data_IF_090925414303
#
_entry.id   IF_090925414303
#
_cell.length_a   1.000
_cell.length_b   1.000
_cell.length_c   1.000
_cell.angle_alpha   90.00
_cell.angle_beta   90.00
_cell.angle_gamma   90.00
#
_symmetry.space_group_name_H-M   'P 1'
#
loop_
_entity.id
_entity.type
_entity.pdbx_description
1 polymer ?
#
# COMPACT_ATOMS: atom_id res chain seq x y z
N UNK A 1 22.06 28.89 4.04
CA UNK A 1 23.10 28.12 4.62
C UNK A 1 23.05 27.05 3.75
N UNK A 2 23.98 26.13 2.99
CA UNK A 2 23.51 25.13 2.21
C UNK A 2 23.74 23.93 3.27
N UNK A 3 22.77 23.16 3.66
CA UNK A 3 23.09 21.46 4.10
C UNK A 3 23.97 20.79 4.07
N UNK A 4 24.89 20.87 2.89
CA UNK A 4 26.12 20.30 2.90
C UNK A 4 27.12 20.52 3.60
N UNK A 5 27.08 21.95 4.26
CA UNK A 5 28.26 22.12 4.66
C UNK A 5 27.83 22.13 6.08
N UNK A 6 26.70 21.58 6.95
CA UNK A 6 26.15 21.16 7.93
C UNK A 6 27.11 19.71 7.89
N UNK A 7 26.58 19.16 6.84
CA UNK A 7 26.97 17.60 7.04
C UNK A 7 28.61 17.37 6.77
N UNK A 8 29.26 18.61 6.37
CA UNK A 8 30.96 18.52 6.51
C UNK A 8 31.25 18.76 7.58
N UNK A 9 30.37 19.88 8.30
CA UNK A 9 30.89 19.94 9.39
C UNK A 9 30.78 18.82 10.91
N UNK A 10 29.79 17.92 10.49
CA UNK A 10 29.14 17.21 11.59
C UNK A 10 30.02 16.36 11.31
N UNK A 11 30.36 15.57 10.20
CA UNK A 11 31.28 14.31 9.83
C UNK A 11 30.78 13.35 10.04
N UNK A 12 31.55 12.63 8.91
CA UNK A 12 30.88 11.15 8.57
C UNK A 12 29.96 10.70 10.18
N UNK A 13 29.57 9.60 9.94
CA UNK A 13 28.45 8.38 11.11
C UNK A 13 29.17 8.50 12.30
N UNK A 14 29.15 9.29 12.83
CA UNK A 14 29.74 9.40 14.71
C UNK A 14 29.22 8.27 15.31
N UNK A 15 29.78 8.13 16.58
CA UNK A 15 29.03 6.77 17.68
C UNK A 15 27.78 7.33 18.20
N UNK A 16 27.51 8.74 18.07
CA UNK A 16 25.83 9.46 18.46
C UNK A 16 25.01 8.85 17.21
N UNK A 17 25.48 9.46 16.36
CA UNK A 17 24.78 9.13 15.14
C UNK A 17 24.32 7.68 14.92
N UNK A 18 25.33 6.33 15.04
CA UNK A 18 25.11 5.45 15.41
C UNK A 18 24.48 4.57 15.99
N UNK A 19 24.29 5.22 17.44
CA UNK A 19 23.48 4.86 18.89
C UNK A 19 22.41 5.40 18.17
N UNK A 20 22.35 6.58 17.45
CA UNK A 20 20.69 7.15 17.87
C UNK A 20 19.66 6.09 16.61
N UNK A 21 21.09 5.92 15.32
CA UNK A 21 19.99 4.51 14.61
C UNK A 21 19.75 3.42 15.23
N UNK A 22 20.80 3.16 16.19
CA UNK A 22 20.04 1.65 16.79
C UNK A 22 19.12 1.86 17.79
N UNK A 23 19.00 3.15 18.41
CA UNK A 23 18.02 3.37 19.69
C UNK A 23 17.12 3.45 18.56
N UNK A 24 16.57 3.76 17.47
CA UNK A 24 15.41 4.03 16.66
C UNK A 24 15.41 2.84 15.77
N UNK A 25 15.91 2.05 15.50
CA UNK A 25 15.89 0.47 14.86
C UNK A 25 15.09 -0.56 16.13
N UNK A 26 15.14 -0.31 17.30
CA UNK A 26 14.64 -1.51 18.04
C UNK A 26 13.34 -0.89 18.46
N UNK A 27 12.32 0.39 18.26
CA UNK A 27 10.81 0.10 18.37
C UNK A 27 10.38 -0.52 17.20
N UNK A 28 11.12 -0.21 15.93
CA UNK A 28 10.75 -0.51 14.41
C UNK A 28 11.02 -2.31 14.64
N UNK A 29 11.92 -2.83 15.00
CA UNK A 29 11.98 -4.39 15.03
C UNK A 29 11.01 -4.94 16.26
N UNK A 30 10.36 -4.33 16.98
CA UNK A 30 9.48 -4.70 18.20
C UNK A 30 8.04 -4.69 17.29
N UNK A 31 7.88 -3.69 16.69
CA UNK A 31 6.77 -3.54 16.27
C UNK A 31 6.28 -4.50 15.14
N UNK A 32 7.89 -4.91 14.08
CA UNK A 32 7.70 -5.89 13.48
C UNK A 32 7.20 -7.26 13.98
N UNK A 33 8.15 -7.39 15.11
CA UNK A 33 7.95 -8.97 15.66
C UNK A 33 6.59 -9.04 16.26
N UNK A 34 5.53 -8.01 16.43
CA UNK A 34 4.13 -7.72 17.21
C UNK A 34 3.81 -8.20 15.94
N UNK A 35 3.79 -7.76 14.48
CA UNK A 35 3.33 -7.85 13.23
C UNK A 35 3.24 -9.56 13.00
N UNK A 36 4.13 -10.04 13.03
CA UNK A 36 4.62 -11.41 12.46
C UNK A 36 3.86 -12.19 13.55
N UNK A 37 4.01 -11.83 14.57
CA UNK A 37 3.41 -12.74 16.07
C UNK A 37 2.11 -13.05 15.50
N UNK A 38 0.91 -12.11 15.97
CA UNK A 38 -0.15 -12.20 15.55
C UNK A 38 -0.61 -13.63 14.22
N UNK A 39 0.28 -13.34 13.10
CA UNK A 39 0.10 -14.97 12.13
C UNK A 39 0.48 -16.11 12.93
N UNK A 40 1.07 -16.38 14.02
CA UNK A 40 1.35 -17.57 14.67
C UNK A 40 0.74 -17.63 15.57
N UNK A 41 -0.01 -16.72 16.47
CA UNK A 41 -0.54 -16.68 17.33
C UNK A 41 -2.19 -17.02 17.38
N UNK A 42 -2.81 -16.19 15.95
CA UNK A 42 -3.95 -17.11 15.52
C UNK A 42 -4.20 -17.93 14.47
N UNK A 43 -3.18 -18.92 14.82
CA UNK A 43 -2.87 -20.06 13.61
C UNK A 43 -4.23 -21.20 14.47
N UNK A 44 -4.99 -21.62 13.48
CA UNK A 44 -5.89 -22.63 13.60
C UNK A 44 -4.96 -23.62 13.19
N UNK A 45 -4.87 -24.70 14.16
CA UNK A 45 -4.66 -25.95 13.76
C UNK A 45 -5.39 -26.92 13.00
N UNK A 46 -5.21 -28.10 12.78
CA UNK A 46 -6.16 -28.92 12.45
C UNK A 46 -6.94 -29.91 13.29
N UNK A 47 -8.69 -29.55 13.29
CA UNK A 47 -9.61 -29.59 14.73
C UNK A 47 -10.67 -30.65 14.45
N UNK A 48 -11.40 -31.28 14.93
CA UNK A 48 -12.93 -31.71 14.71
C UNK A 48 -13.40 -31.76 16.38
N UNK A 49 -14.81 -31.80 15.81
CA UNK A 49 -15.53 -32.14 17.11
C UNK A 49 -14.73 -32.64 18.21
N UNK A 50 -14.93 -32.56 19.70
CA UNK A 50 -15.19 -33.21 20.47
C UNK A 50 -15.80 -34.62 20.51
N UNK A 51 -15.33 -36.01 20.32
CA UNK A 51 -16.54 -37.00 20.54
C UNK A 51 -16.05 -37.54 22.02
N UNK A 52 -17.33 -37.93 22.61
CA UNK A 52 -17.00 -39.10 23.54
C UNK A 52 -16.49 -40.20 23.20
N UNK A 53 -14.79 -40.30 22.74
CA UNK A 53 -14.33 -41.61 22.70
C UNK A 53 -13.93 -41.97 23.93
N UNK A 54 -14.06 -43.48 24.27
CA UNK A 54 -13.20 -44.01 25.32
C UNK A 54 -12.05 -43.77 25.82
N UNK A 55 -12.38 -43.40 27.07
CA UNK A 55 -11.04 -42.82 27.59
C UNK A 55 -9.59 -43.19 27.17
N UNK A 56 -9.87 -44.23 26.50
CA UNK A 56 -7.57 -45.25 25.61
C UNK A 56 -7.96 -44.40 24.82
N UNK A 57 -8.41 -43.70 24.07
CA UNK A 57 -7.93 -42.95 23.12
C UNK A 57 -7.80 -41.39 23.01
N UNK A 58 -8.05 -41.08 24.15
CA UNK A 58 -7.87 -39.78 24.62
C UNK A 58 -6.24 -39.57 25.11
N UNK A 59 -5.99 -40.95 25.84
CA UNK A 59 -4.26 -41.17 26.42
C UNK A 59 -3.45 -41.51 25.64
N UNK A 60 -3.42 -41.69 23.78
CA UNK A 60 -2.20 -41.87 23.39
C UNK A 60 -1.18 -43.65 24.01
N UNK A 61 -1.67 -44.62 24.60
CA UNK A 61 -1.42 -45.40 25.14
C UNK A 61 -2.41 -45.96 24.40
N UNK A 62 -2.74 -46.55 23.69
CA UNK A 62 -3.27 -47.94 23.01
C UNK A 62 -2.51 -48.00 21.89
N UNK A 63 -2.47 -49.35 21.83
CA UNK A 63 -2.01 -49.95 20.29
C UNK A 63 -2.87 -49.87 19.15
N UNK A 64 -4.01 -49.18 19.43
CA UNK A 64 -5.27 -48.89 18.59
C UNK A 64 -5.71 -47.42 17.88
N UNK A 65 -4.08 -46.91 17.22
CA UNK A 65 -4.28 -45.66 16.52
C UNK A 65 -5.36 -45.65 15.39
N UNK A 66 -5.64 -47.35 14.51
CA UNK A 66 -6.45 -47.02 13.63
C UNK A 66 -8.07 -47.40 13.59
N UNK A 67 -8.20 -47.86 15.26
CA UNK A 67 -9.33 -48.05 15.63
C UNK A 67 -9.96 -46.78 16.28
N UNK A 68 -9.43 -45.58 16.78
CA UNK A 68 -9.96 -44.92 17.55
C UNK A 68 -10.19 -43.52 15.86
N UNK A 69 -9.28 -43.69 14.86
CA UNK A 69 -9.73 -42.98 13.57
C UNK A 69 -11.19 -43.41 12.86
N UNK A 70 -11.27 -44.61 12.80
CA UNK A 70 -12.10 -45.39 12.91
C UNK A 70 -13.61 -45.00 13.09
N UNK A 71 -13.64 -45.10 14.72
CA UNK A 71 -14.55 -44.67 15.68
C UNK A 71 -14.81 -42.96 14.88
N UNK A 72 -13.72 -42.35 14.60
CA UNK A 72 -14.05 -40.85 14.59
C UNK A 72 -15.00 -40.79 13.38
N UNK A 73 -15.27 -41.32 12.39
CA UNK A 73 -15.99 -41.24 11.03
C UNK A 73 -17.58 -41.92 11.25
N UNK A 74 -17.54 -42.57 12.54
CA UNK A 74 -18.96 -42.97 13.08
C UNK A 74 -19.56 -41.41 13.66
N UNK A 75 -18.84 -40.33 14.25
CA UNK A 75 -19.51 -39.29 15.01
C UNK A 75 -19.24 -38.07 13.62
N UNK A 76 -18.31 -37.79 13.32
CA UNK A 76 -17.83 -36.48 12.39
C UNK A 76 -17.96 -37.11 10.50
N UNK A 77 -18.60 -36.59 9.99
CA UNK A 77 -18.87 -36.68 8.94
C UNK A 77 -17.29 -36.24 7.73
N UNK A 78 -17.30 -36.78 6.82
CA UNK A 78 -15.89 -36.87 6.02
C UNK A 78 -16.04 -35.42 4.94
N UNK A 79 -15.22 -34.66 4.51
CA UNK A 79 -14.81 -33.84 3.79
C UNK A 79 -14.38 -35.02 2.54
N UNK A 80 -14.54 -33.75 1.09
CA UNK A 80 -14.34 -34.71 -0.35
C UNK A 80 -13.18 -35.22 -0.34
N UNK A 81 -11.85 -34.74 0.79
CA UNK A 81 -10.65 -35.35 0.97
C UNK A 81 -10.53 -36.53 1.98
N UNK A 82 -11.64 -36.75 2.22
CA UNK A 82 -11.61 -38.09 3.35
C UNK A 82 -10.78 -37.52 4.51
N UNK A 83 -11.67 -36.63 5.23
CA UNK A 83 -10.49 -35.87 6.06
C UNK A 83 -11.93 -35.35 7.13
N UNK A 84 -12.03 -35.29 8.51
CA UNK A 84 -12.95 -35.29 9.47
C UNK A 84 -13.33 -34.16 8.98
N UNK A 85 -14.72 -33.51 8.73
CA UNK A 85 -15.53 -31.97 8.61
C UNK A 85 -14.77 -31.59 10.19
N UNK A 86 -14.85 -30.00 9.64
CA UNK A 86 -14.11 -29.38 10.97
C UNK A 86 -15.12 -28.56 12.16
N UNK A 87 -16.36 -28.82 11.37
CA UNK A 87 -17.22 -27.73 11.99
C UNK A 87 -18.87 -28.53 12.50
N UNK A 88 -18.96 -29.56 11.77
CA UNK A 88 -20.33 -30.13 11.57
C UNK A 88 -19.83 -31.82 12.45
N UNK A 89 -21.15 -32.43 12.95
CA UNK A 89 -21.02 -33.45 13.47
C UNK A 89 -22.26 -34.43 13.59
N UNK A 90 -22.76 -35.82 13.08
CA UNK A 90 -24.01 -36.60 13.63
C UNK A 90 -24.45 -36.11 14.82
N UNK A 91 -25.40 -35.92 14.31
CA UNK A 91 -26.56 -35.63 15.65
C UNK A 91 -27.03 -37.62 16.22
N UNK A 92 -26.69 -38.62 15.37
CA UNK A 92 -26.87 -40.02 15.76
C UNK A 92 -25.73 -40.14 15.43
N UNK A 93 -25.03 -41.21 15.97
CA UNK A 93 -23.59 -42.14 15.83
C UNK A 93 -23.92 -43.05 14.32
N UNK A 94 -23.07 -42.71 13.18
CA UNK A 94 -23.35 -43.62 12.12
C UNK A 94 -22.56 -44.82 12.23
N UNK A 95 -22.85 -45.93 13.03
CA UNK A 95 -22.19 -47.17 13.15
C UNK A 95 -22.03 -47.90 11.86
N UNK A 96 -23.21 -47.55 10.91
CA UNK A 96 -22.97 -48.18 10.00
C UNK A 96 -22.11 -47.77 8.69
N UNK A 97 -21.17 -46.99 8.99
CA UNK A 97 -20.14 -46.60 8.53
C UNK A 97 -19.05 -47.15 9.13
N UNK A 98 -18.69 -48.15 9.82
CA UNK A 98 -17.86 -49.37 10.51
C UNK A 98 -18.30 -50.57 9.73
N UNK A 99 -18.96 -50.70 9.23
CA UNK A 99 -19.17 -52.29 8.69
C UNK A 99 -19.52 -51.90 7.27
N UNK A 100 -18.30 -52.57 6.27
CA UNK A 100 -18.00 -51.90 5.32
C UNK A 100 -18.48 -53.58 4.52
N UNK A 101 -20.07 -53.74 4.50
CA UNK A 101 -20.29 -55.11 4.06
C UNK A 101 -21.94 -54.79 4.25
N UNK A 102 -22.52 -54.41 3.11
CA UNK A 102 -23.94 -55.09 2.88
C UNK A 102 -24.88 -53.95 1.90
N UNK A 103 -25.20 -53.90 0.83
CA UNK A 103 -26.47 -53.89 -0.36
C UNK A 103 -27.45 -53.09 0.39
N UNK A 104 -27.27 -51.94 -0.26
CA UNK A 104 -28.70 -51.04 -0.11
C UNK A 104 -28.94 -50.55 0.65
N UNK A 105 -28.81 -48.84 0.87
CA UNK A 105 -29.45 -48.00 1.31
C UNK A 105 -29.07 -46.80 0.84
N UNK A 106 -29.43 -45.80 -0.18
CA UNK A 106 -28.80 -44.66 -0.53
C UNK A 106 -28.63 -44.03 1.17
N UNK A 107 -27.52 -43.53 1.76
CA UNK A 107 -27.41 -42.97 2.87
C UNK A 107 -28.23 -41.52 2.81
N UNK A 108 -29.37 -41.73 3.93
CA UNK A 108 -30.56 -41.30 3.79
C UNK A 108 -28.97 -39.88 4.91
N UNK A 109 -29.89 -38.89 4.37
CA UNK A 109 -28.39 -37.34 4.56
C UNK A 109 -29.28 -37.41 6.03
N UNK A 110 -27.77 -38.11 6.88
CA UNK A 110 -27.55 -37.95 8.06
C UNK A 110 -27.57 -36.89 8.32
N UNK A 111 -28.63 -36.22 9.51
CA UNK A 111 -28.63 -35.00 10.35
C UNK A 111 -27.64 -34.80 10.82
N UNK A 112 -27.37 -33.38 10.58
CA UNK A 112 -26.12 -32.56 11.20
C UNK A 112 -26.46 -31.79 11.91
N UNK A 113 -25.30 -31.93 13.52
CA UNK A 113 -25.57 -30.57 14.29
C UNK A 113 -24.12 -30.14 14.10
N UNK A 114 -23.98 -28.38 14.76
CA UNK A 114 -22.71 -27.92 15.09
C UNK A 114 -21.91 -28.60 16.24
N UNK A 115 -21.23 -28.86 16.45
CA UNK A 115 -19.92 -28.97 17.39
C UNK A 115 -20.40 -28.51 18.43
N UNK A 116 -21.07 -29.14 19.86
CA UNK A 116 -21.63 -28.90 20.95
C UNK A 116 -20.75 -29.13 22.55
N UNK A 117 -19.81 -30.17 22.54
CA UNK A 117 -18.63 -30.61 23.49
C UNK A 117 -17.74 -29.96 22.95
N UNK A 118 -17.23 -28.76 22.69
CA UNK A 118 -16.16 -28.58 22.00
C UNK A 118 -15.19 -29.14 21.11
N UNK A 119 -14.02 -28.46 21.27
CA UNK A 119 -13.03 -29.28 19.54
C UNK A 119 -12.24 -29.93 20.27
N UNK A 120 -11.37 -30.83 19.79
CA UNK A 120 -10.02 -31.49 19.73
C UNK A 120 -9.01 -30.93 19.00
N UNK A 121 -8.30 -30.39 19.39
CA UNK A 121 -6.70 -29.98 17.98
C UNK A 121 -5.80 -30.88 18.36
N UNK A 122 -5.44 -30.95 17.27
CA UNK A 122 -4.31 -31.64 17.06
C UNK A 122 -2.80 -30.86 17.39
N UNK A 123 -2.12 -31.53 18.70
CA UNK A 123 -1.17 -30.45 19.09
C UNK A 123 0.39 -30.46 18.30
N UNK A 124 0.66 -31.40 17.18
CA UNK A 124 1.95 -31.72 16.36
C UNK A 124 2.59 -30.32 16.66
N UNK A 125 1.96 -29.47 16.22
CA UNK A 125 2.71 -28.29 15.12
C UNK A 125 2.39 -26.75 16.45
N UNK A 126 1.47 -27.00 16.86
CA UNK A 126 0.94 -25.78 18.10
C UNK A 126 0.20 -26.40 18.86
N UNK A 127 1.20 -26.29 20.38
CA UNK A 127 0.40 -26.46 21.61
C UNK A 127 -0.23 -26.07 22.20
N UNK A 128 -0.19 -24.69 22.07
CA UNK A 128 -1.50 -24.15 22.46
C UNK A 128 -1.68 -22.29 21.20
N UNK A 129 -2.49 -21.88 20.89
CA UNK A 129 -2.69 -21.12 20.29
C UNK A 129 -4.47 -19.76 20.46
N UNK A 130 -4.15 -18.96 20.74
CA UNK A 130 -5.26 -18.23 20.64
C UNK A 130 -6.72 -18.56 20.27
N UNK A 131 -6.70 -19.23 19.37
CA UNK A 131 -7.43 -20.53 18.90
C UNK A 131 -8.19 -21.18 19.72
N UNK A 132 -6.92 -22.42 19.97
CA UNK A 132 -7.34 -23.41 21.15
C UNK A 132 -7.57 -23.15 22.20
N UNK A 133 -6.90 -21.94 23.13
CA UNK A 133 -7.57 -21.82 24.30
C UNK A 133 -8.66 -20.68 24.63
N UNK A 134 -9.52 -20.12 23.31
CA UNK A 134 -10.71 -19.45 23.42
C UNK A 134 -11.56 -20.38 22.39
N UNK A 135 -11.72 -21.31 22.14
CA UNK A 135 -12.49 -22.07 20.80
C UNK A 135 -12.91 -21.30 19.28
N UNK A 136 -11.77 -20.04 19.18
CA UNK A 136 -12.31 -19.66 17.95
C UNK A 136 -12.14 -19.71 16.90
N UNK A 137 -13.44 -21.00 16.89
CA UNK A 137 -13.28 -21.88 15.43
C UNK A 137 -15.01 -21.57 14.80
N UNK A 138 -15.30 -22.31 13.69
CA UNK A 138 -16.85 -22.10 13.17
C UNK A 138 -17.33 -20.96 13.18
N UNK A 139 -18.10 -20.70 13.88
CA UNK A 139 -19.22 -19.43 14.36
C UNK A 139 -18.40 -18.23 14.65
N UNK A 140 -17.20 -18.36 15.57
CA UNK A 140 -16.42 -17.64 15.80
C UNK A 140 -14.94 -16.92 15.19
N UNK A 141 -14.52 -17.33 14.05
CA UNK A 141 -13.75 -17.32 13.13
C UNK A 141 -13.09 -15.94 12.43
N UNK A 142 -14.15 -15.52 12.74
CA UNK A 142 -14.69 -13.60 12.12
C UNK A 142 -13.61 -13.24 13.03
N UNK A 143 -14.28 -13.61 14.88
CA UNK A 143 -13.14 -12.79 15.77
C UNK A 143 -11.46 -12.84 15.95
N UNK A 144 -11.27 -13.59 15.33
CA UNK A 144 -9.47 -14.06 14.69
C UNK A 144 -9.29 -12.60 13.70
N UNK A 145 -10.32 -12.33 12.70
CA UNK A 145 -9.71 -11.47 11.78
C UNK A 145 -10.28 -10.14 12.24
N UNK A 146 -10.93 -9.60 13.19
CA UNK A 146 -11.45 -8.66 13.59
C UNK A 146 -10.00 -8.20 14.89
N UNK A 147 -9.01 -9.23 15.17
CA UNK A 147 -7.88 -9.13 16.14
C UNK A 147 -7.04 -8.10 15.17
N UNK A 148 -7.32 -8.38 14.07
CA UNK A 148 -5.66 -7.61 13.19
C UNK A 148 -6.25 -6.57 13.17
N UNK A 149 -7.48 -5.94 12.42
CA UNK A 149 -8.08 -4.81 12.40
C UNK A 149 -8.08 -4.24 13.80
N UNK A 150 -8.36 -4.37 14.75
CA UNK A 150 -8.28 -3.63 16.10
C UNK A 150 -7.42 -2.80 16.23
N UNK A 151 -5.91 -4.31 15.51
CA UNK A 151 -4.53 -3.63 16.41
C UNK A 151 -3.89 -2.85 15.35
N UNK A 152 -4.62 -2.54 13.92
CA UNK A 152 -3.82 -1.58 12.86
C UNK A 152 -5.11 -0.31 13.33
N UNK A 153 -6.43 -0.34 13.83
CA UNK A 153 -6.57 0.79 14.01
C UNK A 153 -6.27 1.53 15.78
N UNK A 154 -5.78 0.56 16.44
CA UNK A 154 -5.38 1.21 17.57
C UNK A 154 -3.14 1.54 17.08
N UNK A 155 -2.93 1.10 15.80
CA UNK A 155 -1.61 2.17 15.67
C UNK A 155 -1.94 3.32 15.06
N UNK A 156 -3.19 3.30 14.48
CA UNK A 156 -4.00 4.39 13.99
C UNK A 156 -3.82 5.62 14.84
N UNK A 157 -4.97 5.00 15.73
CA UNK A 157 -5.23 5.91 16.81
C UNK A 157 -4.10 6.60 18.07
N UNK A 158 -2.97 5.60 18.05
CA UNK A 158 -1.98 5.93 18.94
C UNK A 158 -1.33 6.92 18.47
N UNK A 159 -1.02 6.56 17.03
CA UNK A 159 -0.21 7.33 15.68
C UNK A 159 -0.84 8.99 16.09
N UNK A 160 -2.11 9.26 15.93
CA UNK A 160 -2.69 10.43 16.17
C UNK A 160 -2.25 11.16 17.50
N UNK A 161 -2.80 10.17 18.88
CA UNK A 161 -2.56 10.76 20.24
C UNK A 161 -1.32 11.11 20.63
N UNK A 162 -0.73 10.07 20.50
CA UNK A 162 1.05 10.26 20.47
C UNK A 162 1.48 11.27 19.76
N UNK A 163 1.90 10.95 18.32
CA UNK A 163 2.08 12.45 17.41
C UNK A 163 2.04 13.74 17.95
N UNK A 164 0.32 13.96 18.30
CA UNK A 164 -0.13 14.78 18.72
C UNK A 164 0.40 16.19 19.62
N UNK A 165 0.78 14.29 21.03
CA UNK A 165 1.52 14.47 22.57
C UNK A 165 2.95 14.86 21.75
N UNK A 166 3.27 14.13 21.03
CA UNK A 166 5.22 14.64 20.75
C UNK A 166 5.36 15.86 20.44
N UNK A 167 4.12 16.14 19.81
CA UNK A 167 4.32 17.73 18.94
C UNK A 167 4.53 18.88 19.97
N UNK A 168 3.42 18.53 20.81
CA UNK A 168 3.44 19.83 21.93
C UNK A 168 4.04 19.31 23.07
N UNK A 169 5.21 18.34 23.29
CA UNK A 169 6.24 18.07 24.18
C UNK A 169 7.97 18.08 23.65
N UNK A 170 7.51 18.36 22.14
CA UNK A 170 8.98 18.65 21.81
C UNK A 170 9.76 20.06 21.56
N UNK A 171 9.30 20.46 22.10
CA UNK A 171 9.41 22.40 22.22
C UNK A 171 10.61 22.62 23.51
N UNK A 172 11.66 21.88 23.05
CA UNK A 172 13.11 21.88 23.66
C UNK A 172 13.23 23.72 23.67
N UNK A 173 13.17 24.60 24.08
CA UNK A 173 13.20 26.14 23.93
C UNK A 173 14.09 26.50 23.30
N UNK A 174 15.79 25.56 23.08
CA UNK A 174 16.81 26.00 22.78
C UNK A 174 16.84 25.82 21.67
N UNK A 175 16.74 24.17 21.31
CA UNK A 175 17.12 24.30 20.05
C UNK A 175 15.63 24.67 18.53
N UNK A 176 15.05 24.77 19.29
CA UNK A 176 14.17 25.64 18.07
C UNK A 176 14.03 27.17 17.99
N UNK A 177 14.46 27.97 18.99
CA UNK A 177 15.40 29.34 18.74
C UNK A 177 16.68 29.46 17.74
N UNK A 178 17.32 28.26 17.73
CA UNK A 178 18.30 28.63 16.76
C UNK A 178 17.99 28.39 15.27
N UNK A 179 16.76 27.69 14.84
CA UNK A 179 16.08 27.17 13.94
C UNK A 179 15.16 28.60 13.83
N UNK A 180 14.17 28.91 14.10
CA UNK A 180 13.58 30.18 14.30
C UNK A 180 14.07 31.32 14.07
N UNK A 181 15.80 32.09 14.51
CA UNK A 181 16.64 33.00 14.56
C UNK A 181 16.62 33.17 12.64
N UNK A 182 16.87 31.55 11.80
CA UNK A 182 16.85 31.96 10.57
C UNK A 182 15.64 32.32 10.02
N UNK A 183 14.29 31.97 10.47
CA UNK A 183 13.32 32.09 9.50
C UNK A 183 12.54 33.48 9.98
N UNK A 184 12.77 34.01 11.06
CA UNK A 184 12.09 35.37 11.56
C UNK A 184 11.35 36.35 10.22
N UNK A 185 11.98 35.77 9.10
CA UNK A 185 11.48 36.40 7.70
C UNK A 185 10.02 36.04 7.14
N UNK A 186 9.76 34.86 7.81
CA UNK A 186 8.44 34.04 7.18
C UNK A 186 7.09 34.23 8.78
N UNK A 187 6.38 34.92 8.26
CA UNK A 187 5.56 35.07 9.55
C UNK A 187 4.34 33.44 9.86
N UNK A 188 4.30 32.92 10.79
CA UNK A 188 3.59 31.73 11.42
C UNK A 188 2.13 31.48 10.12
N UNK A 189 2.45 30.42 9.74
CA UNK A 189 1.69 29.48 9.37
C UNK A 189 1.94 28.04 9.88
N UNK A 190 0.98 27.74 10.47
CA UNK A 190 0.40 26.40 11.19
C UNK A 190 -0.34 26.14 9.85
N UNK A 191 0.16 25.27 9.10
CA UNK A 191 -0.02 24.99 8.00
C UNK A 191 -1.46 23.51 7.94
N UNK A 192 -2.43 23.91 7.68
CA UNK A 192 -3.37 22.71 8.20
C UNK A 192 -3.52 22.03 6.65
N UNK A 193 -3.97 20.88 6.98
CA UNK A 193 -4.25 19.87 5.95
C UNK A 193 -5.04 20.12 4.71
N UNK A 194 -5.94 21.73 5.14
CA UNK A 194 -7.15 21.89 4.81
C UNK A 194 -5.87 22.64 3.06
N UNK A 195 -4.93 22.93 3.57
CA UNK A 195 -3.91 23.64 2.27
C UNK A 195 -3.72 22.64 1.48
N UNK A 196 -3.13 21.68 1.95
CA UNK A 196 -3.43 20.42 0.99
C UNK A 196 -4.31 20.18 -0.17
N UNK A 197 -5.53 20.73 0.61
CA UNK A 197 -6.94 20.20 -0.57
C UNK A 197 -7.32 21.56 -1.45
N UNK A 198 -6.53 22.59 -1.04
CA UNK A 198 -6.96 24.12 -1.40
C UNK A 198 -6.38 24.03 -2.83
N UNK A 199 -5.03 23.84 -3.50
CA UNK A 199 -4.48 23.78 -4.60
C UNK A 199 -4.97 22.45 -5.09
N UNK A 200 -5.44 23.11 -6.50
CA UNK A 200 -6.50 22.04 -7.69
C UNK A 200 -5.38 20.74 -7.73
N UNK A 201 -4.17 21.24 -8.45
CA UNK A 201 -3.01 20.47 -8.77
C UNK A 201 -2.34 18.88 -7.47
N UNK A 202 -2.79 19.78 -6.48
CA UNK A 202 -2.08 19.14 -5.29
C UNK A 202 -2.84 18.12 -4.66
N UNK A 203 -4.19 18.44 -4.99
CA UNK A 203 -5.68 17.65 -4.34
C UNK A 203 -5.50 16.31 -5.37
N UNK A 204 -5.50 16.64 -6.71
CA UNK A 204 -5.63 15.48 -7.56
C UNK A 204 -4.44 14.53 -7.32
N UNK A 205 -3.47 14.86 -7.21
CA UNK A 205 -1.79 13.81 -6.41
C UNK A 205 -1.94 13.39 -5.11
N UNK A 206 -2.64 14.22 -4.29
CA UNK A 206 -2.88 13.34 -3.00
C UNK A 206 -4.22 12.53 -3.42
N UNK A 207 -5.21 12.68 -3.88
CA UNK A 207 -6.21 11.98 -4.01
C UNK A 207 -5.75 10.16 -4.57
N UNK A 208 -4.91 10.92 -5.82
CA UNK A 208 -3.64 9.53 -6.43
C UNK A 208 -3.09 8.17 -5.64
N UNK A 209 -2.67 9.56 -5.19
CA UNK A 209 -1.22 8.77 -4.09
C UNK A 209 -2.46 8.34 -2.75
N UNK A 210 -3.34 8.35 -2.34
CA UNK A 210 -4.47 8.16 -1.55
C UNK A 210 -4.72 6.74 -2.12
N UNK A 211 -4.73 6.48 -3.44
CA UNK A 211 -5.57 5.48 -3.61
C UNK A 211 -4.70 4.16 -3.99
N UNK A 212 -3.48 4.77 -4.25
CA UNK A 212 -2.05 3.94 -4.24
C UNK A 212 -2.16 3.41 -2.48
N UNK A 213 -1.98 4.24 -1.98
CA UNK A 213 -1.46 3.91 -0.65
C UNK A 213 -2.54 2.92 -0.25
N UNK A 214 -4.16 3.24 -0.33
CA UNK A 214 -4.44 1.97 0.49
C UNK A 214 -4.74 0.61 -0.01
N UNK A 215 -4.54 1.26 -1.48
CA UNK A 215 -4.78 -0.05 -2.28
C UNK A 215 -3.42 -1.43 -1.88
N UNK A 216 -2.35 -0.55 -2.22
CA UNK A 216 -1.11 -0.88 -1.60
C UNK A 216 -1.20 -2.20 -0.53
N UNK A 217 -1.68 -1.27 0.83
CA UNK A 217 -1.68 -1.96 2.06
C UNK A 217 -2.83 -2.89 2.35
N UNK A 218 -3.86 -2.32 1.86
CA UNK A 218 -5.21 -3.91 1.64
C UNK A 218 -5.04 -4.89 0.78
N UNK A 219 -4.05 -4.57 -0.26
CA UNK A 219 -3.96 -6.20 -1.17
C UNK A 219 -2.64 -6.59 -0.10
N UNK A 220 -1.58 -6.15 0.48
CA UNK A 220 -0.57 -6.78 1.31
C UNK A 220 -0.88 -7.34 2.21
N UNK A 221 -1.71 -6.84 2.75
CA UNK A 221 -2.93 -7.62 4.25
C UNK A 221 -3.66 -8.26 4.33
N UNK A 222 -4.38 -8.32 2.90
CA UNK A 222 -5.48 -9.20 2.68
C UNK A 222 -4.47 -10.72 2.06
N UNK A 223 -3.47 -10.51 1.14
CA UNK A 223 -2.79 -11.73 1.26
C UNK A 223 -1.97 -12.40 2.12
N UNK A 224 -1.69 -11.60 3.07
CA UNK A 224 -0.69 -12.21 4.50
C UNK A 224 -2.27 -12.71 5.18
N UNK A 225 -3.10 -12.42 5.39
CA UNK A 225 -3.94 -13.27 6.09
C UNK A 225 -4.60 -14.30 5.37
N UNK A 226 -4.66 -14.01 3.84
CA UNK A 226 -5.09 -15.87 3.24
C UNK A 226 -3.98 -16.99 3.38
N UNK A 227 -2.82 -16.47 4.30
CA UNK A 227 -1.72 -17.31 4.09
C UNK A 227 -1.96 -19.03 4.90
N UNK A 228 -3.19 -19.16 5.38
CA UNK A 228 -3.75 -20.23 5.71
C UNK A 228 -4.24 -21.17 4.82
N UNK A 229 -4.79 -20.50 3.95
CA UNK A 229 -5.55 -21.14 2.73
C UNK A 229 -4.91 -21.89 1.46
N UNK A 230 -3.33 -21.83 1.80
CA UNK A 230 -2.52 -22.39 0.72
C UNK A 230 -1.93 -24.15 0.88
N UNK A 231 -2.44 -24.15 1.67
CA UNK A 231 -1.75 -25.97 2.75
C UNK A 231 -0.75 -25.85 2.68
N UNK A 232 -0.40 -25.19 2.49
CA UNK A 232 1.73 -25.13 2.92
C UNK A 232 1.48 -25.09 4.51
N UNK A 233 3.14 -25.38 5.26
CA UNK A 233 3.00 -25.26 6.55
C UNK A 233 3.08 -23.54 6.99
N UNK A 234 2.26 -22.98 7.92
CA UNK A 234 2.32 -21.20 7.87
C UNK A 234 3.86 -21.16 8.39
N UNK A 235 4.27 -21.47 8.78
CA UNK A 235 6.21 -21.52 8.98
C UNK A 235 7.08 -20.97 7.30
N UNK A 236 7.06 -21.94 6.74
CA UNK A 236 7.97 -22.20 5.23
C UNK A 236 7.05 -20.90 4.70
N UNK A 237 5.70 -20.56 4.83
CA UNK A 237 5.45 -19.43 3.99
C UNK A 237 5.67 -18.18 4.53
N UNK A 238 5.81 -17.80 5.36
CA UNK A 238 5.90 -16.71 6.21
C UNK A 238 7.36 -16.38 5.41
N UNK A 239 8.48 -17.62 6.00
CA UNK A 239 9.82 -17.62 5.09
C UNK A 239 9.83 -17.47 4.00
N UNK A 240 9.17 -17.83 3.05
CA UNK A 240 9.21 -17.67 1.59
C UNK A 240 9.07 -16.33 1.17
N UNK A 241 7.95 -15.69 1.85
CA UNK A 241 7.30 -14.04 1.72
C UNK A 241 8.42 -13.14 2.31
N UNK A 242 9.67 -13.74 3.43
CA UNK A 242 10.28 -12.97 3.32
C UNK A 242 11.40 -13.14 2.60
N UNK A 243 12.08 -13.83 2.28
CA UNK A 243 13.17 -14.19 1.40
C UNK A 243 12.65 -14.15 -0.08
N UNK A 244 11.53 -13.96 -0.43
CA UNK A 244 11.32 -13.08 -2.14
C UNK A 244 11.15 -11.48 -2.05
N UNK A 245 10.76 -11.07 -1.07
CA UNK A 245 10.92 -9.32 -0.45
C UNK A 245 12.36 -8.62 -0.57
N UNK A 246 13.29 -9.41 -0.75
CA UNK A 246 14.86 -9.47 -1.05
C UNK A 246 14.68 -9.42 -2.48
N UNK A 247 14.93 -10.03 -3.60
CA UNK A 247 15.00 -9.83 -4.97
C UNK A 247 13.96 -9.39 -5.41
N UNK A 248 12.48 -9.01 -5.31
CA UNK A 248 11.77 -7.91 -5.52
C UNK A 248 11.73 -6.86 -5.15
N UNK A 249 12.16 -6.18 -4.20
CA UNK A 249 12.91 -4.96 -3.75
C UNK A 249 14.09 -4.86 -4.73
N UNK A 250 14.84 -5.85 -5.09
CA UNK A 250 16.11 -5.50 -5.63
C UNK A 250 15.64 -5.20 -6.76
N UNK A 251 14.78 -5.41 -7.63
CA UNK A 251 14.30 -5.56 -9.13
C UNK A 251 13.43 -3.91 -9.07
N UNK A 252 12.71 -3.96 -7.99
CA UNK A 252 12.18 -2.83 -8.24
C UNK A 252 13.05 -1.45 -7.98
N UNK A 253 14.26 -1.44 -7.39
CA UNK A 253 15.30 -0.44 -7.06
C UNK A 253 15.97 -0.12 -8.77
N UNK A 254 15.85 -1.84 -9.36
CA UNK A 254 16.26 -1.50 -10.70
C UNK A 254 15.98 -0.70 -11.80
N UNK A 255 14.53 -0.61 -11.55
CA UNK A 255 13.34 -0.54 -12.32
C UNK A 255 13.10 0.77 -12.07
N UNK A 256 13.06 1.31 -10.58
CA UNK A 256 13.05 2.95 -10.88
C UNK A 256 14.18 3.52 -10.84
N UNK A 257 15.02 3.14 -11.12
CA UNK A 257 16.46 3.53 -11.67
C UNK A 257 16.12 4.19 -13.04
N UNK A 258 15.98 2.97 -13.94
CA UNK A 258 16.36 3.00 -14.94
C UNK A 258 14.68 3.18 -16.01
N UNK A 259 13.59 2.84 -15.63
CA UNK A 259 12.58 3.28 -15.83
C UNK A 259 11.35 4.72 -15.43
N UNK A 260 11.98 5.08 -14.30
CA UNK A 260 11.12 6.24 -13.94
C UNK A 260 10.21 5.49 -12.66
N UNK A 261 9.54 6.49 -11.51
CA UNK A 261 8.97 6.28 -10.66
C UNK A 261 7.57 5.72 -11.06
N UNK A 262 7.20 6.53 -11.63
CA UNK A 262 5.76 6.37 -12.48
C UNK A 262 5.55 4.85 -13.17
N UNK A 263 6.37 4.54 -13.99
CA UNK A 263 6.08 2.89 -14.37
C UNK A 263 6.38 2.08 -13.21
N UNK A 264 7.41 2.46 -12.52
CA UNK A 264 7.61 1.11 -11.06
C UNK A 264 6.46 0.88 -10.70
N UNK A 265 6.07 1.98 -9.93
CA UNK A 265 4.77 1.88 -9.20
C UNK A 265 2.93 1.62 -10.10
N UNK A 266 3.28 1.81 -10.84
CA UNK A 266 1.95 1.19 -11.90
C UNK A 266 2.37 -0.45 -12.41
N UNK A 267 3.13 -0.51 -13.32
CA UNK A 267 3.61 -2.03 -13.39
C UNK A 267 3.61 -2.86 -11.82
N UNK A 268 4.27 -2.57 -10.92
CA UNK A 268 4.23 -3.49 -9.98
C UNK A 268 2.75 -3.81 -9.51
N UNK A 269 1.91 -2.92 -8.98
CA UNK A 269 0.13 -3.10 -8.40
C UNK A 269 -0.15 -3.77 -10.05
N UNK A 270 -0.32 -3.58 -10.99
CA UNK A 270 -0.54 -4.33 -12.02
C UNK A 270 -0.45 -5.47 -11.83
N UNK A 271 0.87 -6.10 -12.11
CA UNK A 271 1.95 -7.02 -12.03
C UNK A 271 0.79 -7.96 -10.58
N UNK A 272 0.92 -7.25 -9.52
CA UNK A 272 0.40 -7.98 -8.06
C UNK A 272 -0.86 -8.46 -8.48
N UNK A 273 -2.18 -7.52 -8.75
CA UNK A 273 -3.18 -7.81 -8.98
C UNK A 273 -3.55 -8.61 -10.45
N UNK A 274 -3.03 -8.85 -11.03
CA UNK A 274 -2.89 -9.79 -12.68
C UNK A 274 -2.47 -11.41 -11.71
N UNK A 275 -1.25 -11.23 -10.67
CA UNK A 275 -1.29 -12.39 -10.40
C UNK A 275 -1.86 -12.60 -8.97
N UNK A 276 -2.89 -12.07 -8.30
CA UNK A 276 -3.65 -12.41 -7.37
C UNK A 276 -4.87 -12.61 -8.27
N UNK A 277 -5.12 -12.34 -9.21
CA UNK A 277 -6.40 -12.61 -10.18
C UNK A 277 -5.91 -13.95 -10.66
N UNK A 278 -4.68 -14.31 -11.07
CA UNK A 278 -4.36 -15.35 -11.64
C UNK A 278 -4.53 -16.45 -10.70
N UNK A 279 -4.59 -16.57 -9.59
CA UNK A 279 -4.62 -17.52 -8.41
C UNK A 279 -6.23 -17.84 -8.52
N UNK A 280 -7.17 -17.21 -8.85
CA UNK A 280 -8.48 -17.65 -8.85
C UNK A 280 -8.84 -18.63 -9.96
N UNK A 281 -7.81 -18.68 -11.18
CA UNK A 281 -7.78 -19.90 -12.26
C UNK A 281 -7.89 -21.38 -11.76
N UNK A 282 -6.72 -21.00 -10.98
CA UNK A 282 -5.70 -22.43 -10.41
C UNK A 282 -6.62 -23.12 -9.26
N UNK A 283 -7.09 -24.63 -9.86
CA UNK A 283 -7.66 -25.39 -9.03
C UNK A 283 -7.26 -25.40 -7.68
N UNK A 284 -7.97 -26.25 -6.93
CA UNK A 284 -7.06 -26.25 -5.27
C UNK A 284 -5.89 -27.37 -5.15
N UNK A 285 -6.03 -28.80 -6.13
CA UNK A 285 -5.35 -29.30 -6.55
C UNK A 285 -3.92 -29.11 -6.73
N UNK A 286 -3.87 -27.82 -7.47
CA UNK A 286 -1.86 -27.44 -7.74
C UNK A 286 -1.59 -26.08 -6.53
N UNK A 287 -1.46 -26.79 -5.64
CA UNK A 287 -0.82 -25.90 -3.84
C UNK A 287 0.63 -25.10 -4.89
N UNK A 288 1.32 -26.00 -5.57
CA UNK A 288 3.02 -25.52 -5.84
C UNK A 288 2.28 -24.09 -6.30
N UNK A 289 1.80 -24.23 -8.10
CA UNK A 289 1.22 -22.98 -8.74
C UNK A 289 1.29 -21.83 -7.69
N UNK A 290 -0.49 -22.17 -6.94
CA UNK A 290 -1.00 -21.13 -6.71
C UNK A 290 -0.34 -20.64 -5.49
N UNK A 291 0.77 -20.95 -4.82
CA UNK A 291 1.65 -20.55 -3.84
C UNK A 291 2.94 -19.76 -4.65
N UNK A 292 3.01 -20.10 -5.44
CA UNK A 292 4.04 -19.24 -6.88
C UNK A 292 3.57 -17.86 -7.12
N UNK A 293 1.93 -18.06 -7.78
CA UNK A 293 1.19 -16.99 -7.88
C UNK A 293 1.53 -15.89 -6.50
N UNK A 294 0.82 -15.98 -5.13
CA UNK A 294 0.84 -15.34 -4.19
C UNK A 294 2.27 -15.44 -3.68
N UNK A 295 3.44 -15.30 -3.72
CA UNK A 295 4.42 -15.58 -3.74
C UNK A 295 4.85 -14.24 -4.42
N UNK A 296 5.05 -14.18 -6.16
CA UNK A 296 4.96 -13.40 -6.65
C UNK A 296 4.48 -12.18 -6.01
N UNK A 297 3.50 -12.05 -5.71
CA UNK A 297 2.05 -11.05 -5.99
C UNK A 297 2.66 -10.25 -4.91
N UNK A 298 2.66 -11.02 -3.33
CA UNK A 298 3.22 -10.44 -2.25
C UNK A 298 4.31 -9.77 -2.39
N UNK A 299 5.71 -9.91 -3.26
CA UNK A 299 6.69 -9.63 -3.71
C UNK A 299 6.79 -8.27 -4.43
N UNK A 300 5.64 -8.30 -5.28
CA UNK A 300 5.22 -7.15 -6.24
C UNK A 300 4.86 -5.84 -5.13
N UNK A 301 3.88 -6.64 -4.20
CA UNK A 301 3.23 -5.45 -3.13
C UNK A 301 4.44 -5.21 -2.24
N UNK A 302 5.10 -5.90 -1.96
CA UNK A 302 6.42 -5.03 -0.86
C UNK A 302 7.31 -4.43 -2.08
N UNK A 303 7.26 -4.72 -3.16
CA UNK A 303 7.98 -3.33 -4.16
C UNK A 303 7.39 -2.32 -4.47
N UNK A 304 5.37 -1.91 -4.69
CA UNK A 304 4.76 -1.32 -4.07
C UNK A 304 4.88 -0.17 -3.23
N UNK A 305 5.28 -0.95 -2.39
CA UNK A 305 5.23 -0.41 -1.06
C UNK A 305 6.63 0.61 -0.74
N UNK A 306 7.41 0.01 -0.83
CA UNK A 306 9.26 0.98 -1.16
C UNK A 306 8.97 2.23 -2.18
N UNK A 307 8.19 2.14 -2.91
CA UNK A 307 8.16 2.76 -4.58
C UNK A 307 7.53 3.97 -4.09
N UNK A 308 6.25 3.21 -3.05
CA UNK A 308 5.29 4.90 -3.08
C UNK A 308 5.33 5.55 -2.05
N UNK A 309 6.71 4.89 -1.03
CA UNK A 309 6.92 5.77 -0.03
C UNK A 309 7.97 6.72 -0.43
N UNK A 310 8.64 5.97 -1.55
CA UNK A 310 9.76 7.24 -1.85
C UNK A 310 9.46 8.01 -2.63
N UNK A 311 8.15 7.59 -3.92
CA UNK A 311 7.20 8.48 -4.96
C UNK A 311 6.58 9.23 -4.06
N UNK A 312 5.94 9.48 -2.96
CA UNK A 312 5.02 10.16 -2.45
C UNK A 312 6.30 11.54 -1.45
N UNK A 313 7.20 11.24 -0.77
CA UNK A 313 8.52 11.91 -0.93
C UNK A 313 9.15 13.31 -2.14
N UNK A 314 8.97 12.08 -3.09
CA UNK A 314 9.81 13.17 -4.52
C UNK A 314 8.18 13.83 -5.18
N UNK A 315 7.13 13.65 -4.64
CA UNK A 315 5.91 14.52 -5.61
C UNK A 315 5.41 15.77 -4.48
N UNK A 316 6.07 15.60 -3.09
CA UNK A 316 5.28 16.79 -2.38
C UNK A 316 6.17 17.47 -1.67
N UNK A 317 6.07 19.03 -2.27
CA UNK A 317 6.82 20.09 -1.96
C UNK A 317 7.50 19.93 -0.11
N UNK A 318 8.73 20.61 -0.22
CA UNK A 318 9.82 20.33 1.14
C UNK A 318 9.10 20.51 2.62
N UNK A 319 7.65 22.04 1.92
CA UNK A 319 7.18 22.32 3.18
C UNK A 319 6.27 21.28 3.43
N UNK A 320 5.65 20.96 2.57
CA UNK A 320 4.13 20.04 3.12
C UNK A 320 4.91 18.18 3.08
N UNK A 321 5.81 18.46 2.55
CA UNK A 321 6.39 16.65 2.25
C UNK A 321 6.07 15.34 3.81
N UNK A 322 6.44 15.94 4.71
CA UNK A 322 5.73 14.75 6.12
C UNK A 322 4.45 14.65 6.49
N UNK A 323 3.66 15.77 6.25
CA UNK A 323 2.54 15.80 6.31
C UNK A 323 1.64 15.23 5.29
N UNK A 324 2.14 15.21 3.81
CA UNK A 324 1.53 14.38 2.62
C UNK A 324 2.07 12.52 2.69
N UNK A 325 3.40 12.65 3.66
CA UNK A 325 3.32 11.59 3.93
C UNK A 325 2.73 10.54 5.41
N UNK A 326 2.89 11.63 6.15
CA UNK A 326 1.83 10.83 7.47
C UNK A 326 0.16 11.07 6.84
N UNK A 327 -0.48 11.68 5.90
CA UNK A 327 -1.92 11.22 5.44
C UNK A 327 -1.65 10.24 4.55
N UNK A 328 -0.49 9.81 3.46
CA UNK A 328 -0.37 8.97 2.82
C UNK A 328 -0.69 7.39 3.89
N UNK A 329 0.20 7.29 5.12
CA UNK A 329 0.50 6.31 5.61
C UNK A 329 -0.98 6.05 6.18
N UNK A 330 -1.53 7.44 6.93
CA UNK A 330 -3.05 7.36 7.23
C UNK A 330 -3.91 6.22 6.52
N UNK A 331 -3.90 6.61 4.89
CA UNK A 331 -4.92 5.70 4.51
C UNK A 331 -4.43 4.23 3.75
N UNK A 332 -3.27 3.86 4.01
CA UNK A 332 -2.64 2.45 4.55
C UNK A 332 -2.96 1.98 5.66
N UNK A 333 -2.86 2.59 6.71
CA UNK A 333 -3.52 1.99 7.80
C UNK A 333 -5.38 1.85 7.69
N UNK A 334 -6.02 2.86 6.92
CA UNK A 334 -7.44 2.33 6.50
C UNK A 334 -7.31 1.20 5.91
N UNK A 335 -6.23 1.10 4.77
CA UNK A 335 -6.29 -0.57 3.82
C UNK A 335 -6.34 -1.57 4.94
N UNK A 336 -5.34 -1.41 5.80
CA UNK A 336 -4.92 -2.30 6.37
C UNK A 336 -6.12 -3.07 7.50
N UNK A 337 -6.78 -1.88 7.96
CA UNK A 337 -8.29 -1.98 8.35
C UNK A 337 -9.14 -3.15 7.90
N UNK A 338 -9.29 -2.73 6.50
CA UNK A 338 -10.54 -2.89 5.92
C UNK A 338 -10.10 -4.27 5.12
N UNK A 339 -8.97 -4.75 5.40
CA UNK A 339 -8.45 -6.02 4.39
C UNK A 339 -9.20 -7.33 5.26
N UNK A 340 -9.48 -7.32 6.31
CA UNK A 340 -9.15 -8.45 7.52
C UNK A 340 -10.86 -8.33 7.61
N UNK A 341 -12.20 -7.27 7.54
CA UNK A 341 -13.10 -7.45 7.30
C UNK A 341 -13.23 -8.10 5.80
N UNK A 342 -12.43 -7.52 4.44
CA UNK A 342 -13.29 -7.92 3.39
C UNK A 342 -12.69 -9.38 3.97
N UNK A 343 -11.91 -10.12 4.39
CA UNK A 343 -11.74 -11.30 4.52
C UNK A 343 -13.00 -12.25 4.85
N UNK A 344 -13.45 -11.47 5.79
CA UNK A 344 -14.72 -12.14 6.57
C UNK A 344 -15.84 -12.86 5.71
N UNK A 345 -15.87 -11.64 4.55
CA UNK A 345 -17.03 -12.23 3.37
C UNK A 345 -16.95 -12.96 2.86
N UNK A 346 -15.45 -13.62 3.02
CA UNK A 346 -15.35 -14.92 1.91
C UNK A 346 -15.98 -16.33 3.28
N UNK A 347 -16.85 -16.15 4.29
CA UNK A 347 -17.33 -17.18 4.55
C UNK A 347 -18.48 -17.41 3.54
N UNK A 348 -19.22 -16.12 2.88
CA UNK A 348 -20.34 -16.42 2.36
C UNK A 348 -20.30 -16.65 0.99
N UNK A 349 -18.82 -15.92 0.54
CA UNK A 349 -18.41 -16.25 -1.15
C UNK A 349 -16.92 -16.53 -1.29
N UNK A 350 -16.36 -17.94 -1.02
CA UNK A 350 -15.16 -18.41 -1.15
C UNK A 350 -13.63 -17.62 -1.93
N UNK A 351 -14.63 -16.89 -3.38
CA UNK A 351 -13.70 -16.29 -4.18
C UNK A 351 -13.77 -14.54 -4.32
N UNK A 352 -15.14 -14.09 -3.36
CA UNK A 352 -15.25 -13.25 -3.20
C UNK A 352 -13.80 -12.01 -2.91
N UNK A 353 -13.20 -12.47 -1.62
CA UNK A 353 -12.19 -11.44 -1.14
C UNK A 353 -10.69 -11.49 -2.26
N UNK A 354 -10.75 -12.58 -2.96
CA UNK A 354 -9.69 -12.69 -3.88
C UNK A 354 -9.85 -12.21 -5.27
N UNK A 355 -10.84 -11.85 -5.49
CA UNK A 355 -11.68 -11.04 -6.39
C UNK A 355 -11.39 -9.51 -6.03
N UNK A 356 -11.67 -8.81 -4.99
CA UNK A 356 -11.39 -7.77 -4.03
C UNK A 356 -9.96 -7.57 -4.28
N UNK A 357 -9.37 -8.14 -3.66
CA UNK A 357 -7.72 -8.10 -4.03
C UNK A 357 -6.91 -7.84 -5.01
N UNK A 358 -7.29 -9.09 -5.96
CA UNK A 358 -6.85 -8.39 -7.34
C UNK A 358 -7.37 -7.61 -8.32
N UNK A 359 -8.65 -6.68 -7.62
CA UNK A 359 -9.26 -5.85 -9.16
C UNK A 359 -8.81 -4.69 -7.81
N UNK A 360 -8.73 -4.54 -6.71
CA UNK A 360 -8.11 -2.90 -6.25
C UNK A 360 -6.88 -2.38 -6.64
N UNK A 361 -5.82 -3.42 -6.94
CA UNK A 361 -4.54 -2.54 -7.35
C UNK A 361 -4.53 -2.41 -8.83
N UNK A 362 -5.41 -2.90 -9.68
CA UNK A 362 -5.05 -2.45 -11.45
C UNK A 362 -5.99 -1.87 -11.22
N UNK A 363 -7.17 -1.06 -10.74
CA UNK A 363 -7.48 0.14 -10.78
C UNK A 363 -6.35 0.96 -10.38
N UNK A 364 -5.62 1.15 -9.09
CA UNK A 364 -4.97 1.85 -8.55
C UNK A 364 -3.93 1.70 -9.58
N UNK A 365 -3.13 1.11 -9.93
CA UNK A 365 -2.33 1.05 -10.80
C UNK A 365 -2.43 1.52 -11.93
N UNK A 366 -3.89 1.32 -12.80
CA UNK A 366 -4.29 2.48 -13.89
C UNK A 366 -4.06 3.46 -13.29
N UNK A 367 -4.82 3.64 -11.97
CA UNK A 367 -4.71 5.17 -11.47
C UNK A 367 -3.22 5.74 -11.58
N UNK A 368 -2.44 5.06 -11.15
CA UNK A 368 -0.55 5.49 -11.34
C UNK A 368 -0.33 5.69 -12.41
N UNK A 369 -0.68 5.33 -13.41
CA UNK A 369 -0.49 5.46 -14.70
C UNK A 369 -0.57 7.69 -14.61
N UNK A 370 -1.57 8.10 -14.27
CA UNK A 370 -1.80 9.66 -14.09
C UNK A 370 -0.88 10.36 -13.47
N UNK A 371 0.23 9.58 -12.88
CA UNK A 371 1.23 10.43 -11.89
C UNK A 371 1.99 11.57 -12.31
N UNK A 372 2.79 12.32 -11.97
CA UNK A 372 3.71 12.95 -13.19
C UNK A 372 5.05 11.85 -12.62
N UNK A 373 5.94 11.80 -13.77
CA UNK A 373 7.03 11.47 -13.60
C UNK A 373 8.32 12.45 -12.95
N UNK A 374 8.52 11.46 -12.17
CA UNK A 374 10.04 12.62 -11.10
C UNK A 374 11.57 11.56 -11.52
N UNK A 375 12.03 11.53 -12.61
CA UNK A 375 12.99 10.57 -12.95
C UNK A 375 13.79 11.83 -13.62
N UNK A 376 15.10 12.19 -13.25
CA UNK A 376 15.69 13.27 -13.44
C UNK A 376 15.20 14.52 -12.77
N UNK A 377 14.24 14.85 -12.41
CA UNK A 377 13.28 16.07 -12.24
C UNK A 377 14.09 16.69 -10.91
N UNK A 378 14.14 18.04 -10.48
CA UNK A 378 14.68 18.37 -9.11
C UNK A 378 13.44 18.82 -8.64
N UNK A 379 13.92 18.41 -7.11
CA UNK A 379 12.39 18.44 -6.35
C UNK A 379 11.57 19.31 -6.41
N UNK A 380 10.30 19.42 -5.78
CA UNK A 380 9.82 20.73 -5.73
C UNK A 380 9.90 21.16 -4.27
N UNK A 381 10.41 22.53 -4.35
CA UNK A 381 10.60 22.84 -3.25
C UNK A 381 9.53 23.99 -2.65
N UNK A 382 8.68 24.63 -3.85
CA UNK A 382 7.47 25.44 -3.54
C UNK A 382 6.21 24.91 -4.58
N UNK A 383 5.31 25.50 -3.77
CA UNK A 383 3.42 24.81 -3.65
C UNK A 383 3.54 24.99 -5.75
N UNK A 384 4.12 26.50 -6.04
CA UNK A 384 4.35 27.25 -7.49
C UNK A 384 5.16 26.32 -8.20
N UNK A 385 5.55 25.74 -7.81
CA UNK A 385 6.56 24.13 -9.05
C UNK A 385 5.86 23.31 -9.30
N UNK A 386 4.90 22.94 -8.27
CA UNK A 386 4.36 21.81 -8.92
C UNK A 386 2.93 22.00 -9.71
N UNK A 387 2.70 23.16 -9.19
CA UNK A 387 1.25 24.12 -10.30
C UNK A 387 1.51 23.88 -11.98
N UNK A 388 3.04 24.33 -11.90
CA UNK A 388 4.13 24.47 -13.29
C UNK A 388 3.74 23.24 -13.98
N UNK A 389 4.22 22.04 -12.78
CA UNK A 389 4.00 20.49 -13.58
C UNK A 389 3.01 20.13 -13.76
N UNK A 390 1.81 20.64 -13.06
CA UNK A 390 0.81 19.87 -13.15
C UNK A 390 -0.12 20.63 -14.51
N UNK A 391 0.21 21.87 -15.34
CA UNK A 391 -0.41 22.01 -16.19
C UNK A 391 0.12 21.51 -17.49
N UNK A 392 1.35 20.96 -17.49
CA UNK A 392 1.83 20.22 -18.46
C UNK A 392 0.96 18.67 -17.99
N UNK A 393 0.66 18.10 -17.29
CA UNK A 393 0.13 17.06 -16.81
C UNK A 393 -1.25 16.91 -17.51
N UNK A 394 -2.18 18.18 -17.23
CA UNK A 394 -3.45 18.38 -17.19
C UNK A 394 -3.77 18.53 -18.80
N UNK A 395 -2.76 19.24 -19.98
CA UNK A 395 -3.11 18.67 -21.09
C UNK A 395 -3.01 17.15 -21.49
N UNK A 396 -1.96 16.76 -21.24
CA UNK A 396 -2.04 15.12 -21.28
C UNK A 396 -2.92 14.23 -21.14
N UNK A 397 -3.69 14.80 -19.57
CA UNK A 397 -4.82 13.71 -19.42
C UNK A 397 -6.06 14.34 -20.68
N UNK A 398 -6.26 15.53 -20.49
CA UNK A 398 -7.37 15.53 -21.72
C UNK A 398 -6.98 15.14 -23.20
N UNK A 399 -6.32 14.82 -23.55
CA UNK A 399 -5.66 13.82 -25.02
C UNK A 399 -5.87 12.46 -24.46
N UNK A 400 -6.05 12.06 -23.50
CA UNK A 400 -6.04 10.37 -23.28
C UNK A 400 -7.59 10.15 -22.96
N UNK A 401 -8.36 11.06 -22.10
CA UNK A 401 -9.58 10.81 -21.95
C UNK A 401 -10.62 10.93 -23.07
N UNK A 402 -10.41 11.82 -24.46
CA UNK A 402 -11.18 12.02 -25.45
C UNK A 402 -12.24 12.64 -25.08
N UNK A 403 -11.75 14.13 -25.12
CA UNK A 403 -12.82 14.93 -25.10
C UNK A 403 -13.21 14.95 -26.80
N UNK A 404 -13.90 14.07 -26.91
CA UNK A 404 -14.96 14.68 -28.32
C UNK A 404 -15.78 15.56 -28.22
N UNK A 405 -15.03 17.20 -27.79
CA UNK A 405 -16.31 18.54 -28.10
C UNK A 405 -15.41 19.13 -28.94
N UNK A 406 -16.34 19.24 -30.07
CA UNK A 406 -16.39 19.96 -31.72
C UNK A 406 -15.43 21.30 -31.43
N UNK A 407 -14.17 21.40 -32.30
CA UNK A 407 -13.88 22.58 -32.52
C UNK A 407 -15.07 23.67 -33.12
N UNK A 408 -14.81 24.72 -31.91
CA UNK A 408 -15.79 25.83 -32.00
C UNK A 408 -14.42 26.59 -31.99
N UNK A 409 -13.87 27.05 -33.16
CA UNK A 409 -13.73 28.40 -33.47
C UNK A 409 -14.60 30.17 -32.56
N UNK A 410 -13.74 30.08 -31.75
CA UNK A 410 -14.32 31.52 -31.07
C UNK A 410 -13.54 32.57 -31.12
N UNK A 411 -13.76 33.56 -31.90
CA UNK A 411 -13.21 34.95 -32.20
C UNK A 411 -12.24 35.54 -31.34
N UNK A 412 -11.18 36.37 -31.47
CA UNK A 412 -10.58 36.72 -30.42
C UNK A 412 -10.97 37.53 -29.25
N UNK A 413 -10.72 37.61 -28.23
CA UNK A 413 -10.31 38.38 -27.23
C UNK A 413 -9.08 37.84 -26.34
N UNK A 414 -7.98 38.90 -26.08
CA UNK A 414 -6.74 39.31 -25.23
C UNK A 414 -6.92 39.37 -24.07
N UNK A 415 -7.26 38.55 -23.06
CA UNK A 415 -7.03 39.18 -21.70
C UNK A 415 -6.05 38.54 -21.49
N UNK A 416 -5.22 39.91 -20.82
CA UNK A 416 -3.85 40.19 -21.50
C UNK A 416 -3.30 40.50 -20.04
N UNK A 417 -3.01 38.80 -18.84
CA UNK A 417 -2.75 38.98 -17.45
C UNK A 417 -1.24 39.60 -17.75
N UNK A 418 -0.41 40.86 -17.26
CA UNK A 418 0.52 40.96 -16.90
C UNK A 418 1.23 40.18 -15.81
N UNK A 419 2.77 40.07 -15.95
CA UNK A 419 3.40 40.51 -15.03
C UNK A 419 4.92 40.09 -15.73
N UNK A 420 5.77 40.90 -15.02
CA UNK A 420 6.67 41.44 -15.97
C UNK A 420 8.33 40.46 -15.79
N UNK A 421 8.98 40.54 -16.92
CA UNK A 421 10.35 39.94 -17.09
C UNK A 421 10.33 38.30 -17.06
N UNK A 422 10.17 38.13 -17.80
CA UNK A 422 10.76 36.27 -18.55
C UNK A 422 11.47 36.68 -19.98
N UNK A 423 12.41 36.59 -20.19
CA UNK A 423 13.36 36.70 -21.72
C UNK A 423 13.33 35.16 -21.62
N UNK A 424 12.76 34.97 -23.24
CA UNK A 424 12.71 33.50 -23.42
C UNK A 424 13.82 33.25 -24.19
N UNK A 425 14.70 32.40 -23.85
CA UNK A 425 16.03 32.08 -24.94
C UNK A 425 15.76 30.52 -25.53
N UNK A 426 14.81 30.82 -26.56
CA UNK A 426 14.73 29.88 -27.15
C UNK A 426 16.03 28.41 -27.57
N UNK A 427 16.11 27.40 -27.53
CA UNK A 427 17.21 26.92 -27.25
C UNK A 427 16.81 25.37 -28.16
N UNK A 428 16.83 26.04 -29.70
CA UNK A 428 16.88 25.20 -30.69
C UNK A 428 17.76 25.44 -31.32
N UNK A 429 18.62 24.48 -31.62
CA UNK A 429 19.83 24.07 -32.23
C UNK A 429 20.85 24.22 -31.64
N UNK A 430 21.84 22.87 -31.75
CA UNK A 430 22.69 22.20 -31.37
C UNK A 430 22.57 21.41 -32.52
N UNK A 431 23.33 21.84 -33.34
CA UNK A 431 23.76 20.94 -34.62
C UNK A 431 25.54 21.04 -34.48
N UNK A 432 26.01 19.96 -34.35
CA UNK A 432 27.74 19.89 -34.16
C UNK A 432 28.29 20.61 -35.60
N UNK A 433 29.14 21.41 -35.31
CA UNK A 433 30.01 21.27 -35.85
C UNK A 433 31.16 21.63 -35.35
N UNK A 434 32.05 20.70 -35.44
CA UNK A 434 33.68 20.32 -35.27
C UNK A 434 34.13 21.79 -34.78
N UNK A 435 35.61 21.88 -33.90
CA UNK A 435 36.24 22.81 -33.58
C UNK A 435 37.63 22.76 -34.52
N UNK A 436 37.89 23.89 -35.01
CA UNK A 436 38.89 24.01 -35.88
C UNK A 436 39.77 24.92 -35.28
N UNK A 437 41.24 24.72 -34.51
CA UNK A 437 42.57 25.91 -34.23
C UNK A 437 42.94 26.68 -34.31
N UNK A 438 42.23 27.85 -34.81
CA UNK A 438 43.59 29.20 -35.44
C UNK A 438 43.11 30.34 -35.34
N UNK A 439 43.29 31.29 -34.74
CA UNK A 439 43.41 32.52 -34.71
C UNK A 439 42.53 33.27 -33.69
N UNK A 440 42.71 35.03 -33.13
CA UNK A 440 42.71 35.71 -31.69
C UNK A 440 42.19 36.13 -31.53
N UNK A 441 42.24 36.73 -30.15
CA UNK A 441 41.58 37.99 -29.13
C UNK A 441 40.98 39.48 -30.00
N UNK A 442 40.95 39.62 -30.55
CA UNK A 442 40.17 41.33 -30.38
C UNK A 442 39.06 41.68 -31.53
N UNK A 443 38.29 42.02 -30.66
CA UNK A 443 37.17 43.04 -31.30
C UNK A 443 36.39 42.97 -30.10
N UNK A 444 36.37 44.24 -29.23
CA UNK A 444 36.45 45.10 -28.12
C UNK A 444 35.50 46.39 -28.94
N UNK A 445 34.06 46.54 -28.88
CA UNK A 445 33.11 47.40 -29.32
C UNK A 445 32.67 47.34 -30.89
N UNK A 446 30.99 47.67 -31.46
CA UNK A 446 30.32 48.68 -31.13
C UNK A 446 29.19 48.07 -31.72
N UNK A 447 28.06 48.22 -30.47
CA UNK A 447 26.46 48.58 -31.21
C UNK A 447 25.24 48.01 -29.71
N UNK A 448 24.78 48.98 -29.18
CA UNK A 448 24.13 50.23 -29.29
C UNK A 448 22.86 50.03 -29.74
N UNK A 449 21.95 49.90 -28.64
CA UNK A 449 20.46 49.80 -28.48
C UNK A 449 20.57 50.78 -27.29
N UNK A 450 19.10 51.63 -27.73
CA UNK A 450 18.58 52.64 -27.23
C UNK A 450 17.34 52.75 -25.87
N UNK A 451 17.26 53.10 -24.50
CA UNK A 451 16.28 52.86 -24.17
C UNK A 451 15.05 54.19 -24.81
N UNK A 452 13.95 53.87 -25.23
CA UNK A 452 13.16 54.45 -25.33
C UNK A 452 11.80 54.43 -24.72
N UNK A 453 11.56 55.09 -23.84
CA UNK A 453 10.15 55.43 -22.89
C UNK A 453 8.93 55.67 -24.05
N UNK A 454 7.21 54.90 -23.31
CA UNK A 454 6.63 55.12 -24.22
C UNK A 454 5.23 55.89 -23.67
N UNK A 455 4.91 56.84 -23.99
CA UNK A 455 3.91 57.66 -23.22
C UNK A 455 3.03 57.65 -24.53
N UNK A 456 1.93 58.10 -24.50
CA UNK A 456 0.88 58.31 -24.87
C UNK A 456 -0.71 57.57 -24.99
N UNK A 457 -1.45 57.33 -24.75
CA UNK A 457 -2.75 58.12 -24.74
C UNK A 457 -3.41 57.85 -26.77
N UNK A 458 -4.38 57.92 -26.98
CA UNK A 458 -5.33 58.00 -28.04
C UNK A 458 -6.81 59.01 -27.05
N UNK A 459 -6.65 60.36 -28.04
CA UNK A 459 -8.17 60.90 -28.07
C UNK A 459 -8.56 60.29 -29.53
N UNK A 460 -9.60 60.33 -29.80
CA UNK A 460 -10.98 60.99 -30.38
C UNK A 460 -12.08 59.93 -30.89
N UNK A 461 -13.68 59.70 -30.72
CA UNK A 461 -14.38 59.65 -31.75
C UNK A 461 -15.32 60.37 -30.49
N UNK A 462 -16.05 61.05 -31.70
CA UNK A 462 -17.31 62.16 -31.15
C UNK A 462 -18.59 61.98 -31.60
N UNK A 463 -19.34 61.26 -30.95
CA UNK A 463 -20.73 61.21 -31.45
C UNK A 463 -21.96 61.03 -30.03
N UNK A 464 -22.79 62.55 -30.40
CA UNK A 464 -23.87 62.97 -29.65
C UNK A 464 -25.18 61.88 -30.25
N UNK A 465 -25.90 61.95 -28.72
CA UNK A 465 -27.50 61.55 -29.01
C UNK A 465 -27.40 61.38 -27.47
N UNK A 466 -28.88 62.58 -26.90
CA UNK A 466 -29.31 62.89 -26.22
C UNK A 466 -30.20 61.50 -25.12
N UNK A 467 -30.81 61.29 -24.27
CA UNK A 467 -31.81 60.90 -23.55
C UNK A 467 -31.83 61.00 -21.70
N UNK A 468 -32.40 62.31 -21.53
CA UNK A 468 -32.78 62.08 -19.60
C UNK A 468 -32.13 62.36 -18.71
#
# INVERSE_FOLDING_TARGET
MAFAELLDQVGGMGRFQGLNVALLCFPMLLMAAHNLLQNFTAAVPEHHCRVALNKACANGNATGNRDCQALLRVFVPQDGAWRPEKCWRFVTPQWQLLEFNSTGREPTEAEQEPCLDGWTYEGSVFTSTIVTEWDLVCNFRSLQQLAQSIYMAGVLVGGIIFGGLSDKSSKHPAVLKANLQTDNSSNNAKFPVADLVCTASLRRITVCLCFVWFSTSFAYYGLAMDLQNFGVSVYLIQVIFGAVDIPAKLVAFLVISYSGRRIAQALSLILAGLSIGGNIFVSHDMQILRTVFAVFGKGCLGASFNCVFLYTGELYPTVIRQTGMGFGNTMARVGGIVAPLVRMTGEYLPSLPLVIYATAPIISGMAACFLPETLNVPLPDTIEDVETRSVVIGTRWSLFVGNTEGEKRENGRKDQVCHPGAVLLDMTEIKETEKDPRLPENLRNTEGVKTEACSDIPKGAITISNAL
#
